data_IF_399196227034
#
_entry.id   IF_399196227034
#
_cell.length_a   1.000
_cell.length_b   1.000
_cell.length_c   1.000
_cell.angle_alpha   90.00
_cell.angle_beta   90.00
_cell.angle_gamma   90.00
#
_symmetry.space_group_name_H-M   'P 1'
#
loop_
_entity.id
_entity.type
_entity.pdbx_description
1 polymer ?
#
# COMPACT_ATOMS: atom_id res chain seq x y z
N UNK A 1 -2.50 -1.37 -12.72
CA UNK A 1 -3.02 -0.89 -11.74
C UNK A 1 -4.31 -1.99 -11.06
N UNK A 2 -4.24 -1.94 -9.52
CA UNK A 2 -5.20 -2.69 -8.75
C UNK A 2 -6.32 -1.83 -8.54
N UNK A 3 -8.01 -2.63 -8.39
CA UNK A 3 -8.74 -1.53 -7.72
C UNK A 3 -8.83 -2.59 -6.55
N UNK A 4 -8.88 -1.72 -5.23
CA UNK A 4 -9.47 -2.58 -3.79
C UNK A 4 -10.66 -2.11 -3.32
N UNK A 5 -11.59 -2.85 -3.03
CA UNK A 5 -12.80 -2.61 -2.45
C UNK A 5 -13.23 -3.50 -1.53
N UNK A 6 -13.34 -2.04 -0.25
CA UNK A 6 -13.70 -2.42 0.85
C UNK A 6 -14.95 -1.80 1.68
N UNK A 7 -16.36 -2.55 2.14
CA UNK A 7 -17.22 -2.13 2.93
C UNK A 7 -16.66 -0.87 4.10
N UNK A 8 -17.49 0.34 4.35
CA UNK A 8 -17.06 1.08 5.20
C UNK A 8 -16.99 0.75 6.93
N UNK A 9 -15.80 0.78 7.91
CA UNK A 9 -15.76 0.34 8.96
C UNK A 9 -15.85 -1.19 8.82
N UNK A 10 -15.94 -1.93 8.14
CA UNK A 10 -15.36 -3.70 8.31
C UNK A 10 -14.49 -3.59 8.95
N UNK A 11 -14.38 -5.15 9.11
CA UNK A 11 -13.48 -5.75 9.36
C UNK A 11 -12.34 -6.11 8.41
N UNK A 12 -11.23 -5.75 8.38
CA UNK A 12 -10.14 -5.69 7.12
C UNK A 12 -9.27 -7.05 6.90
N UNK A 13 -9.62 -6.80 5.51
CA UNK A 13 -8.31 -7.89 4.68
C UNK A 13 -7.92 -6.68 4.52
N UNK A 14 -6.29 -6.82 4.45
CA UNK A 14 -5.20 -6.35 4.22
C UNK A 14 -4.72 -6.25 2.99
N UNK A 15 -4.33 -5.26 2.57
CA UNK A 15 -3.70 -4.70 1.05
C UNK A 15 -2.44 -5.51 1.34
N UNK A 16 -2.44 -6.30 -0.44
CA UNK A 16 -0.89 -6.48 -0.37
C UNK A 16 -0.44 -6.61 -2.13
N UNK A 17 0.59 -6.30 -2.04
CA UNK A 17 0.96 -5.84 -3.78
C UNK A 17 2.50 -6.15 -3.33
N UNK A 18 2.94 -6.38 -4.82
CA UNK A 18 4.36 -7.17 -5.52
C UNK A 18 4.70 -5.54 -6.04
N UNK A 19 5.59 -5.12 -5.53
CA UNK A 19 6.38 -3.63 -5.42
C UNK A 19 7.82 -4.65 -6.65
N UNK A 20 7.72 -3.85 -8.03
CA UNK A 20 8.83 -3.93 -8.68
C UNK A 20 9.61 -2.84 -8.86
N UNK A 21 11.00 -2.69 -9.61
CA UNK A 21 11.39 -1.97 -10.22
C UNK A 21 11.72 -1.75 -11.77
N UNK A 22 11.96 0.00 -12.18
CA UNK A 22 11.19 -0.02 -13.54
C UNK A 22 11.78 -1.42 -14.73
N UNK A 23 12.19 -1.71 -14.44
CA UNK A 23 12.73 -3.24 -15.39
C UNK A 23 11.94 -3.91 -15.18
N UNK A 24 10.81 -4.23 -13.84
CA UNK A 24 9.69 -5.28 -14.06
C UNK A 24 10.46 -6.20 -12.70
N UNK A 25 11.56 -6.06 -12.47
CA UNK A 25 12.18 -6.86 -11.30
C UNK A 25 11.69 -6.62 -9.93
N UNK A 26 11.43 -7.63 -9.06
CA UNK A 26 11.12 -7.33 -7.53
C UNK A 26 11.57 -6.56 -6.87
N UNK A 27 11.79 -5.33 -6.28
CA UNK A 27 12.10 -4.39 -5.63
C UNK A 27 12.79 -4.73 -4.56
N UNK A 28 14.18 -4.10 -4.32
CA UNK A 28 15.13 -4.64 -3.35
C UNK A 28 14.60 -3.33 -1.92
N UNK A 29 13.92 -4.22 -1.17
CA UNK A 29 13.57 -3.26 0.22
C UNK A 29 14.17 -3.85 1.71
N UNK A 30 15.70 -3.95 1.41
CA UNK A 30 16.43 -4.26 2.26
C UNK A 30 16.49 -2.93 3.01
N UNK A 31 17.38 -2.77 3.86
CA UNK A 31 17.68 -1.73 4.65
C UNK A 31 16.96 -0.30 5.01
N UNK A 32 15.66 -0.81 5.04
CA UNK A 32 14.86 0.31 5.14
C UNK A 32 13.67 0.64 5.29
N UNK A 33 12.68 1.85 5.88
CA UNK A 33 11.40 1.77 6.10
C UNK A 33 10.13 1.62 4.59
N UNK A 34 9.02 1.18 4.80
CA UNK A 34 8.24 0.98 4.01
C UNK A 34 6.96 1.84 5.11
N UNK A 35 6.38 3.01 4.27
CA UNK A 35 5.02 3.70 4.39
C UNK A 35 4.34 3.52 3.74
N UNK A 36 2.67 3.27 4.08
CA UNK A 36 1.59 3.41 2.78
C UNK A 36 0.55 4.71 3.31
N UNK A 37 0.51 5.71 2.52
CA UNK A 37 -0.27 6.82 2.03
C UNK A 37 -1.28 6.81 1.40
N UNK A 38 -2.78 6.91 2.06
CA UNK A 38 -4.29 6.89 1.47
C UNK A 38 -4.44 8.17 1.60
N UNK A 39 -4.86 9.13 0.05
CA UNK A 39 -5.28 9.95 -0.08
C UNK A 39 -6.73 10.28 -0.94
N UNK A 40 -7.18 11.03 -0.23
CA UNK A 40 -9.13 11.04 -0.87
C UNK A 40 -8.40 11.39 -2.07
N UNK A 41 -8.95 11.03 -3.60
CA UNK A 41 -9.22 11.92 -4.84
C UNK A 41 -10.13 12.62 -5.11
N UNK A 42 -11.24 13.04 -4.09
CA UNK A 42 -11.83 14.07 -4.47
C UNK A 42 -11.05 15.06 -4.02
N UNK A 43 -10.06 15.67 -2.65
CA UNK A 43 -9.74 16.93 -2.18
C UNK A 43 -8.23 16.82 -1.57
N UNK A 44 -7.60 15.35 -2.28
CA UNK A 44 -6.54 15.24 -1.91
C UNK A 44 -5.81 15.60 -0.26
N UNK A 45 -6.75 15.18 0.49
CA UNK A 45 -6.72 15.30 1.78
C UNK A 45 -5.96 13.68 2.28
N UNK A 46 -5.03 13.63 2.84
CA UNK A 46 -4.53 12.20 3.54
C UNK A 46 -5.35 11.67 4.35
N UNK A 47 -5.95 10.92 4.27
CA UNK A 47 -6.70 9.90 5.56
C UNK A 47 -5.95 9.18 6.34
N UNK A 48 -4.59 8.39 5.55
CA UNK A 48 -3.85 7.58 6.32
C UNK A 48 -2.39 7.54 6.18
N UNK A 49 -1.44 8.05 7.01
CA UNK A 49 -0.06 7.86 6.61
C UNK A 49 0.43 6.93 8.05
N UNK A 50 0.77 5.85 7.72
CA UNK A 50 1.23 4.91 8.86
C UNK A 50 2.38 3.96 7.82
N UNK A 51 2.94 3.30 9.28
CA UNK A 51 4.09 2.04 8.58
C UNK A 51 3.60 0.84 7.92
N UNK A 52 4.02 0.27 6.86
CA UNK A 52 3.50 -0.61 6.24
C UNK A 52 4.74 -1.96 6.93
N UNK A 53 3.94 -3.30 6.52
CA UNK A 53 4.88 -4.29 6.22
C UNK A 53 5.65 -4.51 5.36
N UNK A 54 6.94 -4.87 5.13
CA UNK A 54 7.71 -5.59 4.39
C UNK A 54 7.40 -6.89 4.49
N UNK A 55 6.71 -7.96 4.18
CA UNK A 55 6.83 -9.57 3.61
C UNK A 55 8.10 -9.83 3.18
N UNK A 56 8.80 -9.72 2.51
CA UNK A 56 10.24 -10.30 1.56
C UNK A 56 11.07 -8.87 1.06
N UNK A 57 12.15 -8.76 1.79
CA UNK A 57 12.81 -7.66 1.52
C UNK A 57 14.02 -7.96 0.79
N UNK A 58 14.61 -9.29 0.69
CA UNK A 58 15.52 -9.16 -0.28
C UNK A 58 14.97 -9.84 -1.39
N UNK A 59 15.16 -9.86 -2.73
CA UNK A 59 14.32 -10.27 -3.90
C UNK A 59 14.76 -11.45 -4.50
N UNK A 60 15.80 -12.11 -3.72
CA UNK A 60 16.40 -13.24 -3.94
C UNK A 60 15.32 -14.61 -3.11
N UNK A 61 14.87 -14.16 -2.39
CA UNK A 61 14.00 -14.92 -1.16
C UNK A 61 12.26 -15.38 -1.70
N UNK A 62 11.81 -14.15 -3.08
CA UNK A 62 10.54 -14.40 -3.78
C UNK A 62 10.30 -16.16 -4.40
N UNK A 63 9.65 -16.98 -3.60
CA UNK A 63 9.51 -17.71 -4.64
C UNK A 63 8.43 -17.80 -5.45
N UNK A 64 7.38 -16.82 -6.08
CA UNK A 64 6.87 -17.31 -7.05
C UNK A 64 6.67 -15.80 -7.79
N UNK A 65 5.99 -15.81 -9.02
CA UNK A 65 6.16 -14.42 -9.70
C UNK A 65 4.92 -13.49 -9.25
N UNK A 66 4.29 -14.28 -8.44
CA UNK A 66 3.01 -13.38 -8.09
C UNK A 66 3.33 -13.03 -6.62
N UNK A 67 3.98 -13.53 -5.22
CA UNK A 67 4.09 -13.31 -4.25
C UNK A 67 4.46 -11.79 -4.19
N UNK A 68 3.36 -11.69 -3.17
CA UNK A 68 3.34 -9.93 -2.34
C UNK A 68 4.57 -10.00 -1.59
N UNK A 69 5.54 -9.03 -1.91
CA UNK A 69 6.45 -8.26 -0.92
C UNK A 69 6.16 -7.56 0.17
N UNK A 70 5.02 -6.80 0.05
CA UNK A 70 4.49 -5.36 1.14
C UNK A 70 2.91 -5.55 1.32
N UNK A 71 2.60 -5.27 2.63
CA UNK A 71 1.32 -5.25 2.97
C UNK A 71 1.20 -4.14 3.88
N UNK A 72 -0.17 -3.43 4.04
CA UNK A 72 -0.46 -2.90 5.02
C UNK A 72 -1.65 -3.57 5.46
N UNK A 73 -1.76 -3.15 7.26
CA UNK A 73 -2.96 -3.99 7.93
C UNK A 73 -3.44 -2.38 8.44
N UNK A 74 -4.60 -2.31 8.08
CA UNK A 74 -5.57 -1.03 8.92
C UNK A 74 -5.45 -1.16 10.32
N UNK A 75 -5.24 -0.21 11.11
CA UNK A 75 -5.13 -0.21 12.54
C UNK A 75 -6.43 -0.05 13.12
N UNK A 76 -7.41 0.39 12.57
CA UNK A 76 -8.44 0.21 13.16
C UNK A 76 -9.37 0.72 11.97
N UNK A 77 -11.06 0.71 12.33
CA UNK A 77 -11.98 0.75 11.52
C UNK A 77 -12.23 2.41 10.50
N UNK A 78 -11.90 2.87 11.44
CA UNK A 78 -12.10 4.38 11.26
C UNK A 78 -11.42 5.24 10.67
N UNK A 79 -10.54 4.38 9.99
CA UNK A 79 -9.34 4.49 8.90
C UNK A 79 -10.02 4.40 7.26
N UNK A 80 -11.39 3.83 7.32
CA UNK A 80 -12.02 2.92 6.16
C UNK A 80 -13.66 3.82 6.80
N UNK A 81 -13.79 4.60 7.27
CA UNK A 81 -15.39 5.31 7.95
C UNK A 81 -15.68 5.74 7.00
N UNK A 82 -15.42 6.54 5.91
CA UNK A 82 -15.91 7.96 5.20
C UNK A 82 -15.73 6.98 3.51
N UNK A 83 -16.81 6.49 3.15
CA UNK A 83 -17.12 6.43 1.51
C UNK A 83 -16.72 7.19 0.77
N UNK A 84 -16.14 6.34 -0.52
CA UNK A 84 -15.15 7.18 -1.37
C UNK A 84 -14.13 6.44 -1.64
N UNK A 85 -13.82 7.26 -3.27
CA UNK A 85 -12.49 6.55 -3.74
C UNK A 85 -11.05 7.64 -3.69
N UNK A 86 -10.41 6.38 -3.23
CA UNK A 86 -8.87 6.86 -2.23
C UNK A 86 -8.16 6.35 -3.15
N UNK A 87 -6.52 7.20 -3.16
CA UNK A 87 -5.35 6.67 -3.93
C UNK A 87 -4.15 6.06 -2.53
N UNK A 88 -4.15 4.46 -2.34
CA UNK A 88 -2.83 4.60 -1.95
C UNK A 88 -1.66 3.96 -2.61
N UNK A 89 -0.75 4.73 -2.13
CA UNK A 89 1.01 4.73 -2.31
C UNK A 89 1.79 4.07 -1.25
N UNK A 90 2.16 3.32 -1.59
CA UNK A 90 3.88 2.47 -0.91
C UNK A 90 4.87 3.83 -1.35
N UNK A 91 5.40 4.04 0.19
CA UNK A 91 6.59 4.82 0.08
C UNK A 91 7.84 4.12 0.55
N UNK A 92 8.83 3.86 0.52
CA UNK A 92 9.83 2.83 0.58
C UNK A 92 11.05 4.36 0.71
N UNK A 93 11.97 4.15 2.30
CA UNK A 93 13.04 5.30 2.59
C UNK A 93 14.06 4.34 2.94
N UNK A 94 14.97 4.52 2.12
CA UNK A 94 16.22 3.75 2.43
C UNK A 94 17.11 4.33 3.90
N UNK A 95 17.51 3.41 4.64
CA UNK A 95 18.14 3.55 5.94
C UNK A 95 19.00 4.64 5.75
N UNK A 96 19.06 6.01 6.34
CA UNK A 96 19.65 7.38 6.01
C UNK A 96 19.30 8.19 5.25
N UNK A 97 18.26 8.09 4.73
CA UNK A 97 17.79 8.83 3.57
C UNK A 97 16.73 9.48 4.38
N UNK A 98 16.23 10.80 3.44
CA UNK A 98 15.47 11.61 4.50
C UNK A 98 14.35 11.49 2.81
N UNK A 99 14.50 11.05 1.57
CA UNK A 99 13.65 11.03 0.81
C UNK A 99 13.37 9.75 0.46
N UNK A 100 11.86 9.46 -0.19
CA UNK A 100 11.19 8.09 -0.18
C UNK A 100 11.23 7.65 -1.71
N UNK A 101 11.31 6.68 -1.81
CA UNK A 101 11.42 5.91 -3.70
C UNK A 101 9.32 5.82 -3.38
N UNK A 102 9.29 5.74 -4.63
CA UNK A 102 8.17 4.95 -5.75
C UNK A 102 8.62 4.30 -6.39
N UNK A 103 7.35 3.31 -6.94
CA UNK A 103 7.19 2.23 -7.74
C UNK A 103 6.59 1.98 -8.74
N UNK A 104 7.00 1.72 -10.17
CA UNK A 104 6.21 2.21 -11.23
C UNK A 104 5.60 1.25 -11.78
N UNK A 105 5.60 -0.12 -10.74
CA UNK A 105 4.63 -1.17 -11.05
C UNK A 105 3.43 -0.75 -10.57
N UNK A 106 3.51 -1.45 -9.12
CA UNK A 106 2.25 -1.94 -8.64
C UNK A 106 2.37 -0.58 -7.38
N UNK A 107 2.99 0.34 -7.52
CA UNK A 107 3.53 1.47 -6.73
C UNK A 107 2.14 2.34 -5.87
N UNK A 108 0.80 2.16 -6.91
CA UNK A 108 -0.06 2.43 -5.84
C UNK A 108 -1.16 1.45 -6.58
N UNK A 109 -2.38 1.96 -5.37
CA UNK A 109 -3.66 1.47 -5.92
C UNK A 109 -4.72 2.32 -5.56
N UNK A 110 -5.77 1.78 -6.19
CA UNK A 110 -7.33 2.74 -6.27
C UNK A 110 -7.79 2.03 -5.06
N UNK A 111 -8.54 2.77 -4.02
CA UNK A 111 -9.54 2.30 -3.37
C UNK A 111 -10.81 2.04 -3.02
N UNK A 112 -11.43 1.76 -3.12
CA UNK A 112 -13.22 2.02 -3.38
C UNK A 112 -13.72 1.68 -1.86
N UNK A 113 -13.81 2.39 -1.00
CA UNK A 113 -14.64 2.37 -0.05
C UNK A 113 -16.17 2.95 0.23
N UNK A 114 -16.83 1.72 0.30
CA UNK A 114 -18.08 1.52 -0.25
C UNK A 114 -19.27 1.37 0.76
N UNK A 115 -20.42 1.96 0.99
CA UNK A 115 -20.98 2.71 2.29
C UNK A 115 -21.89 0.80 2.57
N UNK A 116 -22.06 1.01 3.98
CA UNK A 116 -22.35 -0.19 4.59
C UNK A 116 -23.88 -0.03 4.75
N UNK A 117 -25.20 -0.44 3.75
CA UNK A 117 -26.26 -0.43 3.44
C UNK A 117 -27.06 -1.44 4.34
N UNK A 118 -26.28 -1.77 5.76
CA UNK A 118 -27.26 -2.42 6.22
C UNK A 118 -28.57 -2.04 7.30
#
# INVERSE_FOLDING_TARGET
MADFYIKQSAAVTPIRARLTDEVGNPADLQNGTLSFVVTSQMDYSVLVKASASILVADPDNLTSDTQANVQYTWNNADEIATPGVYRGEWRFTPNGDTTYQTFPGAGYVIIHIVANNE
#
